data_IF_067579868321
#
_entry.id   IF_067579868321
#
_cell.length_a   1.000
_cell.length_b   1.000
_cell.length_c   1.000
_cell.angle_alpha   90.00
_cell.angle_beta   90.00
_cell.angle_gamma   90.00
#
_symmetry.space_group_name_H-M   'P 1'
#
loop_
_entity.id
_entity.type
_entity.pdbx_description
1 polymer ?
#
# COMPACT_ATOMS: atom_id res chain seq x y z
N UNK A 1 28.56 2.65 -4.90
CA UNK A 1 27.63 3.16 -3.57
C UNK A 1 27.55 3.53 -2.54
N UNK A 2 26.82 4.88 -1.83
CA UNK A 2 26.56 5.30 -0.63
C UNK A 2 26.06 3.96 0.13
N UNK A 3 26.35 3.23 1.11
CA UNK A 3 26.18 1.79 2.31
C UNK A 3 24.48 2.33 2.50
N UNK A 4 24.24 3.76 3.28
CA UNK A 4 23.06 4.05 3.02
C UNK A 4 21.96 3.65 2.16
N UNK A 5 22.54 4.70 1.34
CA UNK A 5 21.55 4.55 -0.23
C UNK A 5 21.08 2.55 -0.72
N UNK A 6 22.54 1.70 -0.42
CA UNK A 6 21.89 0.38 -0.77
C UNK A 6 20.94 -0.03 0.41
N UNK A 7 21.19 0.46 1.70
CA UNK A 7 19.72 0.02 2.23
C UNK A 7 18.68 0.55 2.44
N UNK A 8 18.36 1.65 1.89
CA UNK A 8 17.03 2.22 1.28
C UNK A 8 16.62 1.22 -0.35
N UNK A 9 17.76 0.73 -1.22
CA UNK A 9 17.31 0.72 -2.43
C UNK A 9 17.12 -1.05 -1.90
N UNK A 10 17.30 -1.96 -1.03
CA UNK A 10 17.37 -2.74 -0.23
C UNK A 10 15.89 -3.07 -0.04
N UNK A 11 15.29 -1.83 1.29
CA UNK A 11 14.13 -2.08 1.73
C UNK A 11 13.21 -1.67 0.61
N UNK A 12 13.12 -0.67 -0.77
CA UNK A 12 12.48 -0.70 -1.32
C UNK A 12 12.41 -2.70 -2.37
N UNK A 13 13.56 -2.85 -2.57
CA UNK A 13 12.99 -4.13 -3.37
C UNK A 13 12.77 -5.15 -2.12
N UNK A 14 12.74 -5.33 -1.15
CA UNK A 14 11.50 -6.00 -0.07
C UNK A 14 10.16 -5.89 -0.02
N UNK A 15 9.93 -4.23 -0.60
CA UNK A 15 8.58 -3.65 -0.40
C UNK A 15 8.03 -4.54 -1.58
N UNK A 16 8.85 -4.00 -2.92
CA UNK A 16 8.75 -4.34 -3.83
C UNK A 16 8.04 -5.67 -4.13
N UNK A 17 8.18 -6.79 -3.32
CA UNK A 17 8.48 -7.77 -3.07
C UNK A 17 6.81 -8.86 -2.32
N UNK A 18 6.65 -7.64 -1.35
CA UNK A 18 6.00 -8.01 -0.27
C UNK A 18 4.39 -7.16 -0.92
N UNK A 19 4.87 -6.52 -1.48
CA UNK A 19 3.34 -5.88 -2.16
C UNK A 19 2.97 -6.43 -3.52
N UNK A 20 3.98 -6.90 -4.24
CA UNK A 20 3.83 -7.35 -5.57
C UNK A 20 2.15 -8.52 -5.29
N UNK A 21 2.16 -9.13 -4.70
CA UNK A 21 1.48 -10.29 -3.61
C UNK A 21 0.03 -9.28 -3.56
N UNK A 22 0.62 -8.58 -2.44
CA UNK A 22 -0.54 -7.81 -1.49
C UNK A 22 -1.66 -6.89 -2.25
N UNK A 23 -1.28 -6.37 -3.68
CA UNK A 23 -1.81 -5.44 -4.57
C UNK A 23 -2.75 -6.55 -4.81
N UNK A 24 -2.09 -7.99 -5.62
CA UNK A 24 -2.92 -8.24 -6.37
C UNK A 24 -4.29 -8.91 -5.53
N UNK A 25 -3.60 -9.26 -4.16
CA UNK A 25 -4.48 -9.90 -3.14
C UNK A 25 -5.57 -9.23 -2.98
N UNK A 26 -5.20 -7.70 -2.74
CA UNK A 26 -6.30 -6.48 -2.79
C UNK A 26 -7.46 -6.57 -3.55
N UNK A 27 -6.92 -6.47 -4.74
CA UNK A 27 -7.62 -7.04 -5.97
C UNK A 27 -8.68 -7.83 -5.91
N UNK A 28 -8.38 -8.70 -5.84
CA UNK A 28 -9.22 -9.80 -6.05
C UNK A 28 -10.02 -10.72 -5.03
N UNK A 29 -9.68 -10.51 -4.13
CA UNK A 29 -9.77 -11.12 -2.48
C UNK A 29 -11.30 -11.06 -2.00
N UNK A 30 -12.15 -10.07 -2.49
CA UNK A 30 -13.66 -9.66 -2.43
C UNK A 30 -14.49 -10.88 -3.34
N UNK A 31 -13.68 -11.12 -4.54
CA UNK A 31 -14.03 -11.92 -5.87
C UNK A 31 -13.93 -13.62 -5.96
N UNK A 32 -12.94 -13.37 -5.41
CA UNK A 32 -12.59 -14.97 -4.73
C UNK A 32 -13.59 -15.40 -3.31
N UNK A 33 -13.53 -14.69 -2.95
CA UNK A 33 -13.91 -15.14 -1.05
C UNK A 33 -15.80 -15.26 -1.40
N UNK A 34 -16.03 -14.08 -2.29
CA UNK A 34 -17.34 -14.12 -2.92
C UNK A 34 -18.03 -15.98 -3.60
N UNK A 35 -17.02 -16.07 -4.62
CA UNK A 35 -16.95 -17.70 -5.19
C UNK A 35 -17.01 -18.72 -4.33
N UNK A 36 -16.28 -18.14 -3.61
CA UNK A 36 -15.42 -19.54 -2.27
C UNK A 36 -16.93 -20.26 -1.27
N UNK A 37 -17.62 -19.11 -0.99
CA UNK A 37 -18.35 -18.64 -0.30
C UNK A 37 -20.17 -19.64 -1.07
N UNK A 38 -20.54 -19.58 -2.24
CA UNK A 38 -21.05 -19.76 -2.94
C UNK A 38 -20.75 -21.79 -3.43
N UNK A 39 -19.45 -21.96 -3.51
CA UNK A 39 -18.96 -23.35 -3.20
C UNK A 39 -18.63 -23.99 -2.51
N UNK A 40 -18.80 -23.55 -1.06
CA UNK A 40 -18.41 -24.34 0.31
C UNK A 40 -19.36 -23.73 1.62
N UNK A 41 -20.68 -23.78 1.47
CA UNK A 41 -21.52 -23.34 2.53
C UNK A 41 -21.33 -23.44 3.71
N UNK A 42 -20.50 -24.20 4.12
CA UNK A 42 -20.31 -25.08 5.49
C UNK A 42 -19.32 -24.24 6.09
N UNK A 43 -18.43 -23.25 5.02
CA UNK A 43 -17.27 -22.34 5.60
C UNK A 43 -17.62 -21.33 6.18
N UNK A 44 -18.73 -20.95 6.89
CA UNK A 44 -19.38 -19.55 7.30
C UNK A 44 -18.90 -18.54 6.61
N UNK A 45 -18.55 -18.47 5.74
CA UNK A 45 -18.75 -17.62 3.99
C UNK A 45 -19.73 -16.66 3.96
N UNK A 46 -20.18 -15.58 3.70
CA UNK A 46 -21.12 -15.02 3.22
C UNK A 46 -20.42 -13.96 2.14
N UNK A 47 -21.38 -13.78 1.52
CA UNK A 47 -21.09 -12.82 0.24
C UNK A 47 -20.29 -11.66 0.12
N UNK A 48 -20.72 -10.99 1.59
CA UNK A 48 -19.66 -9.91 1.86
C UNK A 48 -18.60 -10.18 2.51
N UNK A 49 -18.03 -11.30 3.24
CA UNK A 49 -16.90 -11.41 3.82
C UNK A 49 -15.80 -11.01 3.70
N UNK A 50 -15.89 -10.73 2.16
CA UNK A 50 -14.48 -10.00 1.85
C UNK A 50 -14.19 -8.68 2.33
N UNK A 51 -15.54 -8.07 2.37
CA UNK A 51 -15.64 -6.47 2.57
C UNK A 51 -15.57 -6.32 4.04
N UNK A 52 -16.03 -7.39 5.16
CA UNK A 52 -16.09 -7.93 6.43
C UNK A 52 -14.50 -7.23 6.40
N UNK A 53 -13.54 -8.26 5.67
CA UNK A 53 -12.02 -8.41 5.76
C UNK A 53 -11.01 -7.62 6.16
N UNK A 54 -11.72 -6.58 4.69
CA UNK A 54 -10.94 -5.30 4.37
C UNK A 54 -11.67 -4.28 5.73
N UNK A 55 -13.17 -3.93 6.13
CA UNK A 55 -12.83 -3.33 6.87
C UNK A 55 -12.00 -3.60 8.31
N UNK A 56 -12.17 -5.16 8.43
CA UNK A 56 -11.17 -5.37 9.91
C UNK A 56 -10.04 -4.86 9.89
N UNK A 57 -9.15 -4.89 9.15
CA UNK A 57 -7.90 -4.39 8.62
C UNK A 57 -7.57 -3.59 8.56
N UNK A 58 -8.80 -2.56 7.83
CA UNK A 58 -8.34 -0.96 8.24
C UNK A 58 -8.60 -0.33 9.27
N UNK A 59 -9.80 -0.65 9.69
CA UNK A 59 -9.88 -0.15 11.52
C UNK A 59 -9.16 -0.61 12.56
N UNK A 60 -8.79 -2.05 12.17
CA UNK A 60 -7.56 -2.28 13.21
C UNK A 60 -6.42 -1.78 13.14
N UNK A 61 -6.09 -1.64 12.03
CA UNK A 61 -4.83 -0.62 11.41
C UNK A 61 -4.41 0.94 11.88
N UNK A 62 -5.78 1.56 11.67
CA UNK A 62 -6.17 3.01 12.28
C UNK A 62 -5.87 3.20 14.00
N UNK A 63 -6.47 1.92 14.70
CA UNK A 63 -6.50 2.22 16.09
C UNK A 63 -4.71 1.91 16.55
N UNK A 64 -4.39 0.80 15.71
CA UNK A 64 -3.17 0.08 15.94
C UNK A 64 -2.12 1.29 15.52
N UNK A 65 -1.86 2.35 14.88
CA UNK A 65 -1.12 3.32 14.92
C UNK A 65 -0.80 4.27 15.86
N UNK A 66 -2.47 4.59 17.11
CA UNK A 66 -1.84 4.99 18.30
C UNK A 66 -0.77 4.64 19.33
N UNK A 67 -0.75 3.05 18.92
CA UNK A 67 0.35 2.57 20.19
C UNK A 67 1.88 1.77 19.10
N UNK A 68 1.52 2.08 18.11
CA UNK A 68 3.15 1.53 17.47
C UNK A 68 4.26 2.24 17.82
N UNK A 69 4.60 3.43 17.39
CA UNK A 69 5.34 4.44 17.66
C UNK A 69 6.44 4.18 19.08
N UNK A 70 5.59 3.63 20.19
CA UNK A 70 6.29 3.14 21.77
C UNK A 70 6.67 1.80 21.18
N UNK A 71 5.93 0.96 20.50
CA UNK A 71 6.44 -0.19 20.41
C UNK A 71 7.39 -0.54 19.38
N UNK A 72 7.99 0.25 18.34
CA UNK A 72 8.85 0.64 17.52
C UNK A 72 9.90 1.35 18.03
N UNK A 73 10.08 2.21 19.13
CA UNK A 73 11.11 2.90 19.92
C UNK A 73 12.05 1.79 20.88
N UNK A 74 11.17 -0.02 21.02
CA UNK A 74 11.78 -0.63 21.87
C UNK A 74 12.19 -1.84 20.86
N UNK A 75 11.95 -1.63 19.97
CA UNK A 75 11.84 -3.03 19.17
C UNK A 75 13.07 -2.98 18.18
N UNK A 76 12.96 -1.57 17.57
CA UNK A 76 14.13 -1.07 16.24
C UNK A 76 13.36 -0.92 15.28
N UNK A 77 13.54 -0.08 14.43
CA UNK A 77 12.79 0.15 12.99
C UNK A 77 12.87 -0.89 11.89
N UNK A 78 14.15 -1.81 12.20
CA UNK A 78 14.33 -2.97 11.13
C UNK A 78 13.51 -4.22 12.12
N UNK A 79 13.30 -4.36 13.04
CA UNK A 79 12.68 -5.58 13.50
C UNK A 79 11.09 -5.33 13.74
N UNK A 80 11.02 -3.92 13.71
CA UNK A 80 9.48 -3.86 13.46
C UNK A 80 8.65 -4.07 12.14
N UNK A 81 9.77 -3.74 10.89
CA UNK A 81 8.99 -4.24 9.71
C UNK A 81 9.38 -5.54 9.50
N UNK A 82 10.13 -6.57 9.91
CA UNK A 82 9.96 -7.61 9.72
C UNK A 82 9.60 -8.26 10.44
N UNK A 83 8.80 -8.08 12.22
CA UNK A 83 7.56 -8.58 12.07
C UNK A 83 5.92 -7.85 11.92
N UNK A 84 6.32 -7.03 11.51
CA UNK A 84 5.08 -6.37 10.74
C UNK A 84 4.63 -6.91 9.41
N UNK A 85 5.78 -7.40 8.70
CA UNK A 85 5.63 -7.96 7.12
C UNK A 85 5.18 -9.60 7.28
N UNK A 86 5.21 -9.79 8.85
CA UNK A 86 4.98 -11.86 9.04
C UNK A 86 3.22 -12.02 8.86
N UNK A 87 2.88 -10.64 9.54
CA UNK A 87 1.15 -10.71 9.68
C UNK A 87 0.82 -10.71 7.57
N UNK A 88 1.70 -10.43 6.82
CA UNK A 88 1.54 -10.33 5.04
C UNK A 88 0.82 -11.94 5.05
N UNK A 89 2.19 -12.97 5.37
CA UNK A 89 2.74 -14.06 5.41
C UNK A 89 1.17 -15.06 5.97
N UNK A 90 1.10 -14.56 6.87
CA UNK A 90 -0.05 -15.35 7.95
C UNK A 90 -1.50 -14.76 7.09
N UNK A 91 -1.89 -13.73 6.85
CA UNK A 91 -2.96 -13.42 5.91
C UNK A 91 -2.88 -14.36 4.87
N UNK A 92 -2.14 -14.40 3.58
CA UNK A 92 -1.94 -15.51 2.34
C UNK A 92 -2.29 -16.65 2.84
N UNK A 93 -1.45 -17.12 4.05
CA UNK A 93 -2.24 -18.70 4.31
C UNK A 93 -3.19 -18.87 4.53
N UNK A 94 -4.03 -18.15 5.19
CA UNK A 94 -5.42 -18.39 5.76
C UNK A 94 -5.96 -18.78 4.72
N UNK A 95 -5.74 -18.80 3.08
CA UNK A 95 -6.57 -19.02 1.97
C UNK A 95 -6.31 -20.30 1.38
N UNK A 96 -5.33 -20.97 1.94
CA UNK A 96 -5.30 -22.50 2.03
C UNK A 96 -5.68 -23.13 2.48
N UNK A 97 -6.59 -22.49 3.72
CA UNK A 97 -7.76 -23.29 4.69
C UNK A 97 -8.68 -22.19 5.12
N UNK A 98 -9.53 -21.96 4.37
CA UNK A 98 -10.16 -20.33 4.34
C UNK A 98 -11.65 -20.64 5.42
N UNK A 99 -11.55 -20.26 6.12
CA UNK A 99 -13.01 -19.99 7.29
C UNK A 99 -12.79 -18.58 7.66
N UNK A 100 -14.34 -18.21 7.60
CA UNK A 100 -14.90 -17.08 7.89
C UNK A 100 -14.04 -16.43 9.62
N UNK A 101 -14.16 -17.28 10.59
CA UNK A 101 -13.22 -16.96 11.96
C UNK A 101 -11.54 -16.96 11.57
N UNK A 102 -10.98 -17.77 10.77
CA UNK A 102 -9.69 -17.64 10.22
C UNK A 102 -9.55 -16.02 9.77
N UNK A 103 -10.38 -16.28 8.61
CA UNK A 103 -10.10 -14.73 7.72
C UNK A 103 -10.21 -13.64 8.54
N UNK A 104 -11.57 -13.34 9.84
CA UNK A 104 -11.73 -11.95 10.31
C UNK A 104 -10.44 -11.81 11.01
N UNK A 105 -9.85 -12.94 11.87
CA UNK A 105 -8.84 -13.56 12.77
C UNK A 105 -8.11 -12.54 12.14
N UNK A 106 -7.22 -13.10 11.15
CA UNK A 106 -6.19 -12.75 10.02
C UNK A 106 -5.75 -11.56 9.85
N UNK A 107 -7.14 -10.93 9.12
CA UNK A 107 -7.37 -9.62 8.55
C UNK A 107 -7.10 -8.36 9.67
N UNK A 108 -7.72 -8.88 11.46
CA UNK A 108 -6.89 -7.81 12.16
C UNK A 108 -5.80 -7.84 12.56
N UNK A 109 -4.71 -9.48 12.41
CA UNK A 109 -3.65 -9.28 13.09
C UNK A 109 -2.62 -8.69 11.32
N UNK A 110 -3.31 -8.35 9.97
CA UNK A 110 -3.00 -7.84 8.87
C UNK A 110 -2.82 -6.59 9.35
N UNK A 111 -4.22 -5.84 9.82
CA UNK A 111 -4.14 -4.69 10.61
C UNK A 111 -2.69 -4.09 11.24
N UNK A 112 -3.14 -4.82 12.07
CA UNK A 112 -2.11 -4.78 13.42
C UNK A 112 -0.45 -4.97 12.67
N UNK A 113 0.09 -5.80 11.80
CA UNK A 113 0.77 -5.64 11.31
C UNK A 113 1.54 -4.71 10.21
N UNK A 114 0.65 -4.37 9.54
CA UNK A 114 0.30 -3.40 8.14
C UNK A 114 1.01 -2.43 9.11
N UNK A 115 0.33 -1.80 10.27
CA UNK A 115 0.50 -0.49 10.90
C UNK A 115 2.10 -0.14 11.05
N UNK A 116 2.30 -1.15 11.90
CA UNK A 116 3.81 -1.69 12.72
C UNK A 116 4.91 -1.51 11.09
N UNK A 117 4.11 -1.92 10.34
CA UNK A 117 5.67 -1.91 8.93
C UNK A 117 5.65 -0.48 8.42
N UNK A 118 4.15 -0.25 8.44
CA UNK A 118 4.19 1.61 7.67
C UNK A 118 4.67 1.85 8.28
N UNK A 119 4.84 1.97 9.50
CA UNK A 119 5.25 3.24 10.46
C UNK A 119 6.95 2.86 10.58
N UNK A 120 7.26 2.05 11.12
CA UNK A 120 8.59 1.46 11.05
C UNK A 120 9.05 2.07 9.69
N UNK A 121 9.10 1.55 8.25
CA UNK A 121 9.33 1.81 7.30
C UNK A 121 9.45 3.14 7.17
N UNK A 122 9.18 4.39 7.48
CA UNK A 122 8.53 5.64 7.11
C UNK A 122 9.65 6.20 8.40
N UNK A 123 10.41 5.43 9.63
CA UNK A 123 10.93 6.27 10.70
C UNK A 123 12.53 5.36 10.13
N UNK A 124 12.74 4.34 9.27
CA UNK A 124 13.97 3.80 9.39
C UNK A 124 14.54 4.53 7.64
N UNK A 125 13.29 4.74 6.86
CA UNK A 125 14.11 5.52 5.60
C UNK A 125 14.45 7.28 6.18
N UNK A 126 13.89 7.91 7.44
CA UNK A 126 14.38 9.15 8.20
C UNK A 126 15.64 9.00 8.73
N UNK A 127 15.75 7.89 9.46
CA UNK A 127 16.85 7.50 9.87
C UNK A 127 18.17 7.03 8.88
N UNK A 128 17.56 6.76 7.88
CA UNK A 128 18.70 6.20 7.04
C UNK A 128 18.82 7.18 5.86
N UNK A 129 18.82 8.29 5.86
CA UNK A 129 18.70 9.56 5.32
C UNK A 129 18.86 10.76 5.65
N UNK A 130 20.00 11.45 4.76
CA UNK A 130 20.31 13.17 5.52
C UNK A 130 19.12 13.77 5.07
N UNK A 131 19.04 15.46 5.17
CA UNK A 131 18.15 16.29 5.00
C UNK A 131 17.86 16.40 3.43
N UNK A 132 18.96 16.46 3.03
CA UNK A 132 19.09 16.43 1.69
C UNK A 132 18.61 15.29 0.57
N UNK A 133 18.92 14.25 1.33
CA UNK A 133 18.69 13.18 0.96
C UNK A 133 17.32 12.14 1.01
N UNK A 134 16.38 12.95 1.89
CA UNK A 134 15.33 12.49 2.63
C UNK A 134 14.17 12.28 1.54
N UNK A 135 13.75 13.28 0.66
CA UNK A 135 13.08 13.63 -0.49
C UNK A 135 13.43 12.75 -1.82
N UNK A 136 14.68 12.82 -2.38
CA UNK A 136 15.02 11.68 -3.38
C UNK A 136 14.98 10.03 -2.62
N UNK A 137 15.60 9.76 -1.46
CA UNK A 137 15.30 8.03 -1.25
C UNK A 137 14.11 7.78 -1.06
N UNK A 138 12.90 8.55 -0.25
CA UNK A 138 11.60 8.41 -0.20
C UNK A 138 11.03 8.08 -1.72
N UNK A 139 11.51 9.29 -2.41
CA UNK A 139 10.65 8.61 -4.31
C UNK A 139 11.57 7.77 -4.96
N UNK A 140 13.06 7.28 -4.32
CA UNK A 140 12.80 5.72 -4.43
C UNK A 140 12.19 4.77 -4.32
N UNK A 141 11.79 4.89 -2.97
CA UNK A 141 11.34 3.86 -2.53
C UNK A 141 9.68 3.35 -2.87
N UNK A 142 9.34 4.59 -3.04
CA UNK A 142 7.63 4.80 -3.67
C UNK A 142 7.73 4.28 -4.86
N UNK A 143 8.74 5.15 -5.75
CA UNK A 143 9.28 4.65 -7.17
C UNK A 143 9.20 2.95 -7.52
N UNK A 144 10.46 2.07 -6.81
CA UNK A 144 9.91 0.58 -6.70
C UNK A 144 8.63 0.37 -6.00
N UNK A 145 7.96 0.64 -4.94
CA UNK A 145 6.69 0.15 -4.94
C UNK A 145 5.73 0.52 -6.00
N UNK A 146 6.26 1.21 -6.87
CA UNK A 146 4.75 1.16 -7.58
C UNK A 146 5.14 -0.06 -8.78
N UNK A 147 6.16 -0.67 -9.21
CA UNK A 147 6.95 -1.75 -9.71
C UNK A 147 5.89 -3.49 -8.81
N UNK A 148 5.75 -3.31 -8.38
CA UNK A 148 4.48 -4.18 -7.33
C UNK A 148 3.57 -4.09 -7.98
N UNK A 149 2.70 -3.36 -8.75
CA UNK A 149 1.53 -3.35 -9.73
C UNK A 149 1.92 -4.22 -10.71
N UNK A 150 2.93 -3.89 -11.65
CA UNK A 150 3.60 -4.38 -12.50
C UNK A 150 3.67 -6.12 -12.69
N UNK A 151 4.64 -6.34 -11.48
CA UNK A 151 4.95 -7.64 -11.32
C UNK A 151 3.73 -8.65 -11.18
N UNK A 152 2.98 -8.47 -10.47
CA UNK A 152 2.02 -8.55 -9.53
C UNK A 152 0.92 -8.67 -10.84
N UNK A 153 0.56 -7.57 -11.95
CA UNK A 153 -0.26 -8.08 -13.08
C UNK A 153 0.45 -8.74 -13.97
N UNK A 154 1.92 -8.78 -14.28
CA UNK A 154 2.29 -10.03 -14.98
C UNK A 154 2.13 -11.25 -14.53
N UNK A 155 2.13 -11.71 -13.21
CA UNK A 155 2.14 -12.74 -12.58
C UNK A 155 0.36 -13.35 -12.84
N UNK A 156 -0.17 -12.34 -12.83
CA UNK A 156 -1.80 -12.93 -12.68
C UNK A 156 -1.77 -13.06 -14.16
N UNK A 157 -1.85 -12.42 -15.29
CA UNK A 157 -1.78 -12.68 -16.46
C UNK A 157 -1.51 -14.22 -17.05
N UNK A 158 -0.02 -14.66 -16.36
CA UNK A 158 0.17 -15.89 -16.35
C UNK A 158 -0.69 -16.88 -15.69
N UNK A 159 -1.27 -16.83 -14.78
CA UNK A 159 -2.57 -17.35 -14.12
C UNK A 159 -3.53 -17.60 -14.45
N UNK A 160 -4.04 -16.54 -15.17
CA UNK A 160 -5.41 -16.52 -15.95
C UNK A 160 -5.31 -16.83 -17.24
N UNK A 161 -4.24 -17.16 -17.96
CA UNK A 161 -4.10 -17.82 -19.38
C UNK A 161 -4.18 -19.36 -18.93
N UNK A 162 -3.88 -19.62 -17.95
CA UNK A 162 -4.33 -21.27 -17.50
C UNK A 162 -5.63 -21.95 -17.08
N UNK A 163 -6.18 -20.91 -16.86
CA UNK A 163 -7.37 -21.46 -16.29
C UNK A 163 -8.35 -20.26 -15.47
N UNK A 164 -9.31 -20.60 -14.97
CA UNK A 164 -9.83 -19.72 -13.44
C UNK A 164 -8.88 -20.06 -12.60
N UNK A 165 -9.16 -18.29 -12.02
CA UNK A 165 -8.43 -17.82 -10.57
C UNK A 165 -8.72 -19.09 -9.21
N UNK A 166 -10.31 -19.41 -9.71
CA UNK A 166 -10.97 -19.91 -8.21
C UNK A 166 -10.79 -20.99 -8.91
N UNK A 167 -9.99 -21.88 -9.39
CA UNK A 167 -9.91 -23.61 -9.59
C UNK A 167 -8.33 -23.78 -9.03
N UNK A 168 -7.40 -22.26 -8.69
CA UNK A 168 -5.84 -22.36 -9.01
C UNK A 168 -5.91 -21.40 -7.83
N UNK A 169 -6.75 -21.22 -6.67
CA UNK A 169 -6.33 -20.26 -5.81
C UNK A 169 -5.31 -20.70 -4.89
N UNK A 170 -5.73 -21.76 -4.37
CA UNK A 170 -5.09 -22.16 -3.39
C UNK A 170 -3.18 -22.40 -4.37
N UNK A 171 -2.98 -22.68 -4.95
CA UNK A 171 -1.46 -22.49 -5.84
C UNK A 171 -1.11 -20.75 -6.14
N UNK A 172 -2.47 -20.15 -6.57
CA UNK A 172 -2.01 -18.57 -6.49
C UNK A 172 -1.51 -17.97 -4.57
N UNK A 173 -2.20 -18.36 -3.62
CA UNK A 173 -1.94 -17.98 -2.53
C UNK A 173 -0.38 -18.89 -2.18
N UNK A 174 -0.37 -19.79 -2.19
CA UNK A 174 1.06 -20.61 -2.01
C UNK A 174 2.40 -19.19 -2.85
N UNK A 175 2.32 -19.40 -3.77
CA UNK A 175 3.42 -18.21 -4.30
C UNK A 175 3.39 -17.27 -3.88
N UNK A 176 2.13 -16.50 -3.75
CA UNK A 176 2.32 -15.34 -2.36
C UNK A 176 2.60 -15.65 -1.13
N UNK A 177 2.34 -16.39 -0.58
CA UNK A 177 2.89 -16.81 0.21
C UNK A 177 5.04 -17.00 0.39
N UNK A 178 5.42 -17.78 -0.31
CA UNK A 178 6.41 -17.83 -0.79
C UNK A 178 6.67 -16.26 -1.31
N UNK A 179 6.49 -15.73 -2.23
CA UNK A 179 6.83 -14.27 -2.52
C UNK A 179 7.16 -13.49 -1.48
N UNK A 180 6.21 -13.27 -0.91
CA UNK A 180 6.25 -12.32 0.28
C UNK A 180 7.16 -13.09 1.86
N UNK A 181 7.06 -14.15 1.78
CA UNK A 181 8.05 -14.85 2.72
C UNK A 181 9.66 -14.51 2.20
N UNK A 182 10.10 -14.44 0.81
CA UNK A 182 11.37 -13.77 -0.02
C UNK A 182 11.26 -12.49 0.77
N UNK A 183 10.56 -11.61 0.66
CA UNK A 183 10.50 -10.18 1.04
C UNK A 183 10.91 -9.96 2.70
N UNK A 184 10.21 -10.67 3.55
CA UNK A 184 10.58 -10.63 4.93
C UNK A 184 12.03 -10.69 5.28
N UNK A 185 12.79 -11.90 4.22
CA UNK A 185 13.80 -12.78 4.41
C UNK A 185 14.91 -11.34 3.84
N UNK A 186 14.51 -10.69 2.65
CA UNK A 186 15.44 -9.24 2.37
C UNK A 186 15.16 -8.24 3.80
N UNK A 187 13.79 -8.04 4.40
CA UNK A 187 13.60 -7.09 5.49
C UNK A 187 14.45 -8.12 6.71
N UNK A 188 14.95 -8.75 6.56
CA UNK A 188 15.59 -9.36 7.99
C UNK A 188 17.11 -9.11 7.54
N UNK A 189 17.22 -9.21 6.28
CA UNK A 189 19.13 -8.78 5.65
C UNK A 189 19.32 -7.53 5.74
N UNK A 190 18.42 -6.56 6.62
CA UNK A 190 18.51 -5.35 6.90
C UNK A 190 19.79 -4.52 7.79
N UNK A 191 20.41 -3.58 7.42
CA UNK A 191 21.58 -3.11 8.70
C UNK A 191 20.32 -2.64 9.59
N UNK A 192 20.48 -2.58 11.00
CA UNK A 192 19.77 -2.50 11.52
C UNK A 192 20.54 -0.34 11.74
N UNK A 193 21.19 -0.29 12.04
CA UNK A 193 21.62 0.98 12.14
C UNK A 193 22.71 1.81 10.94
N UNK A 194 22.56 3.29 10.75
CA UNK A 194 23.18 3.67 9.61
C UNK A 194 24.41 3.88 10.21
N UNK A 195 25.96 3.90 9.30
CA UNK A 195 26.98 3.28 9.62
C UNK A 195 27.82 4.86 9.79
N UNK A 196 27.64 5.88 9.65
CA UNK A 196 27.71 6.97 10.02
C UNK A 196 27.55 7.49 11.43
N UNK A 197 27.02 7.04 12.12
CA UNK A 197 27.05 6.92 14.04
C UNK A 197 27.91 6.10 14.35
N UNK A 198 28.35 5.65 13.62
CA UNK A 198 29.69 4.74 14.14
C UNK A 198 31.67 5.33 14.01
N UNK A 199 31.12 6.44 13.02
CA UNK A 199 32.42 7.42 12.75
C UNK A 199 32.16 8.67 13.87
N UNK A 200 31.02 8.98 13.83
CA UNK A 200 31.01 10.59 14.49
C UNK A 200 31.22 10.40 16.18
N UNK A 201 31.18 8.63 16.43
CA UNK A 201 31.40 8.87 17.98
C UNK A 201 32.61 8.46 18.36
N UNK A 202 33.75 8.72 17.36
CA UNK A 202 35.02 8.48 17.52
C UNK A 202 35.77 9.59 16.88
N UNK A 203 35.15 10.81 16.49
CA UNK A 203 36.02 11.70 15.62
C UNK A 203 34.74 13.10 15.66
N UNK A 204 35.06 13.98 16.88
CA UNK A 204 34.70 15.18 17.35
C UNK A 204 33.60 15.26 18.06
N UNK A 205 33.61 16.07 19.02
CA UNK A 205 32.26 15.77 20.07
C UNK A 205 31.92 17.25 20.12
N UNK A 206 31.79 18.56 19.63
CA UNK A 206 31.11 19.62 19.54
C UNK A 206 30.06 19.97 18.80
N UNK A 207 30.41 19.64 17.71
CA UNK A 207 29.47 19.77 16.79
C UNK A 207 28.19 18.95 16.19
N UNK A 208 28.60 17.87 16.32
CA UNK A 208 27.55 16.68 16.47
C UNK A 208 26.34 16.66 17.34
N UNK A 209 26.61 17.84 18.73
CA UNK A 209 25.97 18.13 19.97
C UNK A 209 24.13 18.83 19.90
N UNK A 210 24.83 19.89 18.52
CA UNK A 210 23.77 21.11 18.04
C UNK A 210 22.86 20.12 17.44
N UNK A 211 23.01 19.79 16.57
CA UNK A 211 22.45 18.65 15.26
C UNK A 211 21.58 17.60 16.12
N UNK A 212 22.30 17.08 16.74
CA UNK A 212 21.89 16.10 17.77
C UNK A 212 20.42 16.79 18.45
N UNK A 213 20.80 17.87 19.14
CA UNK A 213 19.27 18.56 19.75
C UNK A 213 18.21 18.80 18.98
N UNK A 214 18.20 18.92 17.47
CA UNK A 214 17.39 18.89 16.91
C UNK A 214 17.00 17.97 16.25
N UNK A 215 17.37 17.16 16.04
CA UNK A 215 16.94 15.30 15.77
C UNK A 215 16.39 14.47 16.99
N UNK A 216 16.89 14.80 18.36
CA UNK A 216 16.95 14.27 19.08
C UNK A 216 15.72 14.72 20.35
N UNK A 217 15.26 16.06 19.85
CA UNK A 217 13.74 16.59 20.46
C UNK A 217 12.97 15.50 19.88
N UNK A 218 12.77 14.51 19.24
CA UNK A 218 11.58 13.36 18.34
C UNK A 218 12.15 12.15 18.78
N UNK A 219 13.81 12.03 19.34
CA UNK A 219 14.54 10.28 19.87
C UNK A 219 14.07 10.74 21.38
N UNK A 220 15.10 12.08 21.89
CA UNK A 220 15.75 11.67 23.40
C UNK A 220 14.29 12.12 24.31
N UNK A 221 12.88 12.63 24.48
CA UNK A 221 12.12 12.78 25.39
C UNK A 221 12.10 11.10 25.99
N UNK A 222 12.72 11.07 26.75
CA UNK A 222 11.90 9.97 28.01
C UNK A 222 12.02 8.73 28.14
N UNK A 223 12.91 7.78 28.60
CA UNK A 223 13.01 6.57 29.30
C UNK A 223 11.56 5.79 29.10
N UNK A 224 11.46 5.07 28.99
CA UNK A 224 9.80 4.76 29.54
C UNK A 224 9.26 4.39 30.72
N UNK A 225 8.77 5.86 31.44
CA UNK A 225 7.60 5.47 31.86
C UNK A 225 6.58 5.97 31.64
N UNK A 226 5.67 5.32 32.08
CA UNK A 226 3.94 5.60 31.64
C UNK A 226 3.79 6.44 31.47
N UNK A 227 3.88 7.58 32.26
CA UNK A 227 3.53 9.21 32.10
C UNK A 227 4.18 9.55 30.76
N UNK A 228 4.99 8.74 30.27
CA UNK A 228 5.92 9.29 28.68
C UNK A 228 4.96 9.37 27.95
N UNK A 229 4.12 7.80 27.85
CA UNK A 229 3.18 7.09 26.81
C UNK A 229 1.70 8.45 26.41
N UNK A 230 1.01 8.30 28.39
CA UNK A 230 0.52 9.58 28.16
C UNK A 230 0.76 11.11 27.77
N UNK A 231 1.80 11.49 27.85
CA UNK A 231 2.80 12.55 27.13
C UNK A 231 2.75 12.60 26.00
N UNK A 232 3.25 11.23 25.00
CA UNK A 232 3.34 11.21 23.61
C UNK A 232 1.78 10.88 23.20
N UNK A 233 1.09 10.35 23.71
CA UNK A 233 -0.63 10.52 23.26
C UNK A 233 -1.10 11.55 23.32
N UNK A 234 -1.11 12.44 24.50
CA UNK A 234 -2.00 13.91 24.33
C UNK A 234 -1.08 14.91 23.22
N UNK A 235 0.62 14.61 23.47
CA UNK A 235 1.11 15.54 22.19
C UNK A 235 0.61 15.53 20.51
N UNK A 236 0.04 13.99 20.17
CA UNK A 236 -0.66 13.85 19.24
C UNK A 236 -1.65 14.44 18.89
N UNK A 237 -2.56 14.81 20.12
CA UNK A 237 -4.18 15.62 20.15
C UNK A 237 -3.88 16.89 20.07
N UNK A 238 -2.72 17.28 20.55
CA UNK A 238 -2.07 18.93 20.65
C UNK A 238 -1.47 19.16 19.05
N UNK A 239 -0.84 18.36 18.41
CA UNK A 239 -0.17 18.30 17.33
C UNK A 239 -1.33 18.51 16.04
N UNK A 240 -2.86 17.42 16.43
CA UNK A 240 -3.74 17.85 15.24
C UNK A 240 -4.72 18.69 15.16
N UNK A 241 -4.14 19.98 16.61
CA UNK A 241 -4.80 21.19 16.30
C UNK A 241 -4.25 22.35 15.65
N UNK A 242 -2.83 21.77 14.89
CA UNK A 242 -2.18 22.85 14.38
C UNK A 242 -2.98 22.69 13.01
N UNK A 243 -2.84 24.14 12.35
CA UNK A 243 -3.77 24.40 11.17
C UNK A 243 -3.36 23.78 10.22
N UNK A 244 -1.65 23.40 9.87
CA UNK A 244 -1.06 22.99 8.63
C UNK A 244 -1.25 21.43 8.82
N UNK A 245 -1.76 20.65 10.15
CA UNK A 245 -2.34 19.64 9.87
C UNK A 245 -3.85 19.10 9.94
N UNK A 246 -4.53 20.50 10.07
CA UNK A 246 -5.53 20.23 10.03
C UNK A 246 -5.94 20.64 8.39
N UNK A 247 -5.47 21.65 7.00
CA UNK A 247 -5.27 21.45 6.33
C UNK A 247 -5.05 20.37 5.32
N UNK A 248 -3.88 19.33 6.01
CA UNK A 248 -3.55 18.09 5.26
C UNK A 248 -4.14 17.30 5.82
N UNK A 249 -5.00 17.08 6.79
CA UNK A 249 -6.08 15.98 7.10
C UNK A 249 -7.10 16.23 5.92
N UNK A 250 -7.29 16.85 5.44
CA UNK A 250 -8.15 16.71 3.75
C UNK A 250 -7.59 16.22 2.67
N UNK A 251 -6.47 16.52 2.68
CA UNK A 251 -5.47 16.17 1.76
C UNK A 251 -5.25 14.48 1.86
N UNK A 252 -5.29 13.73 3.30
CA UNK A 252 -4.77 12.57 3.15
C UNK A 252 -6.33 11.65 3.72
N UNK A 253 -7.26 12.55 3.80
CA UNK A 253 -8.74 11.73 3.52
C UNK A 253 -8.69 11.27 2.21
N UNK A 254 -8.64 12.72 1.30
CA UNK A 254 -8.69 12.60 -0.30
C UNK A 254 -7.75 11.26 -0.69
N UNK A 255 -6.65 11.64 -0.32
CA UNK A 255 -5.44 9.82 -0.71
C UNK A 255 -6.19 8.78 -0.09
N UNK A 256 -6.86 8.47 0.61
CA UNK A 256 -7.47 7.24 1.18
C UNK A 256 -8.03 6.97 0.71
N UNK A 257 -8.88 7.58 0.34
CA UNK A 257 -10.34 7.74 -0.54
C UNK A 257 -9.87 6.94 -2.23
N UNK A 258 -8.61 7.61 -2.60
CA UNK A 258 -8.20 7.32 -4.03
C UNK A 258 -7.57 6.20 -3.62
N UNK A 259 -6.74 5.73 -3.05
CA UNK A 259 -5.94 4.27 -2.62
C UNK A 259 -7.10 3.54 -2.76
N UNK A 260 -7.72 3.33 -1.96
CA UNK A 260 -9.23 2.82 -1.71
C UNK A 260 -9.71 2.14 -3.06
N UNK A 261 -10.36 3.72 -3.57
CA UNK A 261 -10.76 3.42 -5.02
C UNK A 261 -10.00 2.15 -6.19
N UNK A 262 -8.89 2.48 -6.52
CA UNK A 262 -8.01 2.23 -6.90
C UNK A 262 -7.61 0.17 -6.67
N UNK A 263 -7.16 0.31 -5.32
CA UNK A 263 -6.92 -0.70 -4.64
C UNK A 263 -7.33 -1.92 -4.70
N UNK A 264 -8.85 -1.47 -4.56
CA UNK A 264 -10.04 -2.77 -4.61
C UNK A 264 -11.06 -2.61 -5.62
N UNK A 265 -11.99 -1.30 -5.07
CA UNK A 265 -13.62 -0.96 -5.42
C UNK A 265 -13.65 -0.84 -7.14
N UNK A 266 -12.75 0.08 -7.92
CA UNK A 266 -12.08 -0.11 -9.03
C UNK A 266 -12.79 -1.57 -10.28
N UNK A 267 -11.43 -2.02 -9.37
CA UNK A 267 -10.85 -3.61 -10.44
C UNK A 267 -12.09 -4.41 -9.45
N UNK A 268 -13.28 -4.54 -8.72
CA UNK A 268 -13.84 -5.15 -8.17
C UNK A 268 -15.40 -4.87 -9.08
N UNK A 269 -15.25 -3.50 -9.12
CA UNK A 269 -16.89 -3.24 -9.90
C UNK A 269 -16.66 -3.68 -11.41
N UNK A 270 -15.42 -3.85 -12.43
CA UNK A 270 -14.97 -4.31 -13.55
C UNK A 270 -15.18 -6.05 -13.64
N UNK A 271 -14.68 -6.10 -12.35
CA UNK A 271 -15.01 -7.94 -12.19
C UNK A 271 -16.15 -8.30 -12.30
N UNK A 272 -17.55 -7.50 -11.27
CA UNK A 272 -18.54 -7.62 -10.99
C UNK A 272 -19.33 -7.37 -12.72
N UNK A 273 -18.99 -6.77 -13.15
CA UNK A 273 -19.63 -6.31 -14.53
C UNK A 273 -19.38 -7.60 -15.29
N UNK A 274 -20.14 -8.75 -15.46
CA UNK A 274 -20.51 -9.64 -16.06
C UNK A 274 -19.88 -9.70 -17.58
N UNK A 275 -21.11 -8.87 -18.30
CA UNK A 275 -20.62 -8.14 -19.84
C UNK A 275 -19.38 -8.05 -20.21
N UNK A 276 -18.25 -7.75 -19.14
CA UNK A 276 -16.60 -7.59 -19.22
C UNK A 276 -16.20 -8.67 -18.87
N UNK A 277 -16.47 -9.24 -17.62
CA UNK A 277 -15.65 -9.92 -16.72
C UNK A 277 -15.36 -11.88 -17.21
N UNK A 278 -16.56 -11.84 -17.99
CA UNK A 278 -16.96 -12.99 -18.87
C UNK A 278 -16.27 -13.36 -19.99
N UNK A 279 -15.88 -12.64 -20.89
CA UNK A 279 -15.38 -12.68 -21.93
C UNK A 279 -13.77 -12.30 -22.05
N UNK A 280 -13.58 -11.60 -21.13
CA UNK A 280 -11.95 -11.35 -20.64
C UNK A 280 -11.82 -11.83 -19.32
N UNK A 281 -11.43 -13.04 -18.79
CA UNK A 281 -10.49 -13.58 -17.75
C UNK A 281 -9.68 -12.83 -16.83
N UNK A 282 -8.47 -12.13 -17.75
CA UNK A 282 -7.53 -11.85 -17.75
C UNK A 282 -7.82 -10.09 -17.31
N UNK A 283 -8.64 -9.59 -17.17
CA UNK A 283 -8.85 -8.06 -17.00
C UNK A 283 -8.09 -7.50 -15.71
N UNK A 284 -8.66 -8.00 -14.84
CA UNK A 284 -7.57 -7.73 -13.16
C UNK A 284 -6.47 -7.27 -13.67
N UNK A 285 -5.66 -8.43 -14.58
CA UNK A 285 -4.19 -8.23 -14.90
C UNK A 285 -3.84 -7.13 -15.29
N UNK A 286 -4.94 -6.85 -16.56
CA UNK A 286 -4.54 -5.80 -17.40
C UNK A 286 -4.83 -4.31 -16.43
N UNK A 287 -5.64 -4.12 -15.50
CA UNK A 287 -6.38 -2.89 -14.64
C UNK A 287 -4.73 -3.10 -13.81
N UNK A 288 -4.13 -4.21 -13.13
CA UNK A 288 -2.69 -4.14 -12.15
C UNK A 288 -1.60 -3.53 -13.19
N UNK A 289 -1.60 -3.87 -14.39
CA UNK A 289 -0.84 -3.71 -15.58
C UNK A 289 -1.23 -2.03 -15.87
N UNK A 290 -2.11 -1.40 -16.17
CA UNK A 290 -2.63 0.26 -16.36
C UNK A 290 -2.41 1.14 -14.86
N UNK A 291 -2.53 0.40 -13.90
CA UNK A 291 -2.25 1.33 -12.98
C UNK A 291 -0.74 1.49 -13.12
N UNK A 292 0.25 0.70 -12.75
CA UNK A 292 1.44 0.15 -12.40
C UNK A 292 2.35 1.14 -13.77
N UNK A 293 1.74 1.25 -14.87
CA UNK A 293 2.27 1.82 -15.78
C UNK A 293 1.67 3.66 -15.95
N UNK A 294 0.60 3.60 -15.22
CA UNK A 294 0.09 4.84 -15.08
C UNK A 294 0.97 5.67 -13.56
N UNK A 295 1.40 5.14 -12.72
CA UNK A 295 1.74 5.73 -11.70
C UNK A 295 3.71 6.25 -12.34
N UNK A 296 4.02 4.91 -13.02
CA UNK A 296 5.10 5.13 -13.10
C UNK A 296 5.61 6.23 -14.11
N UNK A 297 4.66 6.34 -15.24
CA UNK A 297 4.36 7.27 -16.29
C UNK A 297 4.54 8.74 -15.54
N UNK A 298 3.32 8.86 -14.45
CA UNK A 298 2.97 9.65 -13.95
C UNK A 298 3.98 11.05 -13.32
N UNK A 299 4.76 9.88 -12.43
CA UNK A 299 6.32 9.77 -11.95
C UNK A 299 7.06 10.18 -12.51
N UNK A 300 7.20 10.06 -13.88
CA UNK A 300 7.89 10.61 -14.74
C UNK A 300 7.90 12.04 -15.63
N UNK A 301 6.63 12.08 -16.17
CA UNK A 301 5.81 13.11 -16.87
C UNK A 301 6.15 14.66 -15.79
N UNK A 302 5.72 14.52 -15.07
CA UNK A 302 5.38 15.57 -14.04
C UNK A 302 6.99 15.84 -12.94
N UNK A 303 7.61 14.96 -12.77
CA UNK A 303 9.17 15.34 -12.70
C UNK A 303 10.02 15.88 -13.78
N UNK A 304 9.37 15.65 -14.79
CA UNK A 304 10.25 16.40 -16.16
C UNK A 304 9.49 17.66 -16.56
N UNK A 305 8.39 17.38 -16.38
CA UNK A 305 7.39 18.80 -16.81
C UNK A 305 8.02 20.19 -15.85
N UNK A 306 7.57 19.94 -14.63
CA UNK A 306 8.24 20.73 -13.65
C UNK A 306 9.98 21.29 -13.73
N UNK A 307 10.54 20.39 -14.30
CA UNK A 307 12.27 20.87 -14.66
C UNK A 307 12.09 21.67 -15.70
N UNK A 308 11.42 21.13 -16.73
CA UNK A 308 11.55 21.90 -18.28
C UNK A 308 10.96 22.98 -18.32
N UNK A 309 9.48 23.01 -18.16
CA UNK A 309 8.84 23.79 -18.44
C UNK A 309 8.52 24.92 -17.51
N UNK A 310 9.09 24.64 -16.28
CA UNK A 310 8.80 25.89 -15.23
C UNK A 310 7.43 26.02 -14.71
N UNK A 311 6.99 24.91 -15.18
CA UNK A 311 5.10 24.80 -14.66
C UNK A 311 5.18 25.06 -13.12
N UNK A 312 4.35 25.82 -12.47
CA UNK A 312 4.48 26.04 -11.26
C UNK A 312 3.71 24.53 -10.56
N UNK A 313 4.31 24.22 -9.42
CA UNK A 313 3.57 23.38 -8.40
C UNK A 313 1.92 23.37 -8.81
N UNK A 314 1.32 24.60 -8.41
CA UNK A 314 0.02 24.56 -8.17
C UNK A 314 -0.91 24.57 -9.77
N UNK A 315 -0.08 24.98 -10.66
CA UNK A 315 -0.34 24.60 -11.75
C UNK A 315 -0.81 23.19 -12.35
N UNK A 316 0.40 22.10 -11.82
CA UNK A 316 0.61 20.71 -11.95
C UNK A 316 -1.31 20.16 -10.91
N UNK A 317 -0.73 20.58 -9.78
CA UNK A 317 -1.60 20.40 -9.03
C UNK A 317 -3.41 20.44 -9.73
N UNK A 318 -3.57 21.58 -10.28
CA UNK A 318 -4.95 21.99 -10.94
C UNK A 318 -5.04 20.77 -12.17
N UNK A 319 -4.30 20.88 -12.93
CA UNK A 319 -4.34 19.49 -13.92
C UNK A 319 -4.21 18.49 -13.83
N UNK A 320 -3.46 17.72 -12.66
CA UNK A 320 -4.18 16.91 -11.91
C UNK A 320 -5.11 16.47 -11.42
N UNK A 321 -6.01 17.51 -10.68
CA UNK A 321 -7.40 17.39 -10.23
C UNK A 321 -8.34 17.19 -11.84
N UNK A 322 -8.29 17.82 -12.75
CA UNK A 322 -8.69 17.97 -13.74
C UNK A 322 -9.17 16.85 -14.18
N UNK A 323 -8.03 16.09 -14.67
CA UNK A 323 -7.37 14.41 -15.38
C UNK A 323 -8.42 13.40 -14.45
N UNK A 324 -7.82 13.81 -12.98
CA UNK A 324 -8.84 12.53 -11.95
C UNK A 324 -10.63 13.11 -12.13
N UNK A 325 -10.88 14.13 -12.15
CA UNK A 325 -12.08 14.48 -11.74
C UNK A 325 -12.88 13.79 -12.78
N UNK A 326 -12.25 14.17 -14.55
CA UNK A 326 -12.93 13.98 -15.55
C UNK A 326 -12.94 12.21 -15.72
N UNK A 327 -11.76 11.35 -14.83
CA UNK A 327 -11.51 9.91 -14.87
C UNK A 327 -12.63 9.22 -14.11
N UNK A 328 -13.11 10.33 -13.20
CA UNK A 328 -13.97 9.46 -11.95
C UNK A 328 -15.37 9.97 -12.62
N UNK A 329 -16.01 10.72 -13.27
CA UNK A 329 -17.17 10.82 -14.64
C UNK A 329 -17.12 9.92 -15.72
N UNK A 330 -15.73 9.38 -15.99
CA UNK A 330 -15.94 8.51 -16.96
C UNK A 330 -16.14 6.88 -16.30
N UNK A 331 -15.53 6.85 -15.33
CA UNK A 331 -16.18 5.86 -14.32
C UNK A 331 -17.12 5.35 -13.67
N UNK A 332 -18.39 6.72 -13.70
CA UNK A 332 -19.77 6.58 -13.34
C UNK A 332 -20.51 6.20 -15.17
N UNK A 333 -19.86 6.78 -15.89
CA UNK A 333 -20.71 7.13 -17.37
C UNK A 333 -20.32 5.22 -17.96
N UNK A 334 -19.72 4.68 -17.77
CA UNK A 334 -19.00 3.46 -18.16
C UNK A 334 -19.46 2.03 -17.61
N UNK A 335 -18.88 2.00 -15.77
CA UNK A 335 -19.21 1.22 -15.12
C UNK A 335 -20.71 1.25 -14.41
N UNK A 336 -21.49 -0.14 -14.23
CA UNK A 336 -22.93 0.27 -13.92
C UNK A 336 -22.75 -0.06 -12.36
N UNK A 337 -24.05 0.76 -11.87
CA UNK A 337 -23.66 1.51 -10.36
C UNK A 337 -23.59 0.13 -8.98
N UNK A 338 -24.94 -1.18 -9.83
CA UNK A 338 -24.65 -2.53 -8.95
C UNK A 338 -23.96 -3.23 -9.33
N UNK A 339 -22.36 -3.17 -10.09
CA UNK A 339 -21.56 -3.83 -9.75
C UNK A 339 -20.90 -3.31 -8.58
N UNK A 340 -21.03 -2.70 -7.77
CA UNK A 340 -20.24 -1.87 -6.42
C UNK A 340 -20.83 -2.91 -5.48
N UNK A 341 -22.00 -3.91 -5.73
CA UNK A 341 -22.37 -4.74 -4.22
C UNK A 341 -22.80 -6.33 -5.15
N UNK A 342 -23.21 -6.69 -6.24
CA UNK A 342 -23.23 -7.41 -6.82
C UNK A 342 -22.46 -8.09 -8.32
N UNK A 343 -22.32 -9.65 -8.79
CA UNK A 343 -22.75 -9.51 -10.30
C UNK A 343 -23.61 -8.90 -10.77
N UNK A 344 -23.32 -8.43 -12.15
CA UNK A 344 -24.62 -7.93 -13.21
C UNK A 344 -24.29 -7.81 -14.73
N UNK A 345 -25.21 -8.27 -15.16
CA UNK A 345 -25.15 -8.03 -16.45
C UNK A 345 -25.32 -6.62 -17.34
N UNK A 346 -25.97 -6.04 -16.22
CA UNK A 346 -25.91 -4.15 -16.76
C UNK A 346 -25.10 -3.52 -17.10
N UNK A 347 -25.17 -2.74 -18.15
CA UNK A 347 -24.30 -1.99 -19.00
C UNK A 347 -24.55 -0.73 -18.10
N UNK A 348 -22.89 0.11 -18.33
CA UNK A 348 -23.23 1.60 -18.32
C UNK A 348 -23.72 2.49 -18.85
N UNK A 349 -23.91 3.60 -18.82
CA UNK A 349 -24.70 4.52 -19.67
C UNK A 349 -24.17 4.43 -20.93
N UNK A 350 -23.04 4.42 -21.27
CA UNK A 350 -22.49 4.05 -22.76
C UNK A 350 -21.61 2.69 -22.63
N UNK A 351 -21.64 2.11 -23.67
CA UNK A 351 -21.02 1.04 -24.31
C UNK A 351 -19.25 1.41 -24.87
N UNK A 352 -18.56 1.36 -24.10
CA UNK A 352 -17.11 1.36 -24.14
C UNK A 352 -16.79 -0.08 -24.28
N UNK A 353 -15.35 -0.58 -25.12
CA UNK A 353 -14.70 -1.21 -25.25
C UNK A 353 -13.95 -1.27 -23.98
N UNK A 354 -13.40 -2.87 -23.93
CA UNK A 354 -12.30 -3.44 -22.80
C UNK A 354 -11.39 -2.20 -22.48
N UNK A 355 -10.77 -1.89 -23.64
CA UNK A 355 -9.89 -1.26 -23.69
C UNK A 355 -9.33 -0.12 -23.49
N UNK A 356 -10.81 0.73 -23.97
CA UNK A 356 -11.07 1.54 -23.54
C UNK A 356 -11.43 2.07 -21.86
N UNK A 357 -11.98 0.88 -21.36
CA UNK A 357 -11.97 1.04 -19.65
C UNK A 357 -10.67 0.87 -18.86
N UNK A 358 -9.88 -0.14 -19.75
CA UNK A 358 -8.60 0.14 -19.14
C UNK A 358 -7.94 1.51 -19.60
N UNK A 359 -7.77 1.72 -20.42
CA UNK A 359 -7.12 3.40 -20.98
C UNK A 359 -7.31 4.29 -19.55
N UNK A 360 -9.17 4.32 -19.53
CA UNK A 360 -9.80 4.88 -17.89
C UNK A 360 -8.91 4.92 -17.18
N UNK A 361 -8.21 3.70 -16.41
CA UNK A 361 -7.69 3.46 -15.36
C UNK A 361 -6.26 4.14 -15.33
N UNK A 362 -5.71 4.35 -16.33
CA UNK A 362 -4.08 4.46 -16.82
C UNK A 362 -4.25 6.20 -16.68
N UNK A 363 -5.28 6.64 -16.67
CA UNK A 363 -5.73 7.98 -16.77
C UNK A 363 -5.78 8.68 -15.77
N UNK A 364 -6.48 7.78 -14.62
CA UNK A 364 -6.66 8.05 -13.45
C UNK A 364 -5.62 8.10 -12.76
N UNK A 365 -4.77 7.43 -12.68
CA UNK A 365 -3.38 7.09 -11.75
C UNK A 365 -2.07 7.71 -12.60
N UNK A 366 -2.26 8.68 -13.45
CA UNK A 366 -1.21 9.66 -14.33
C UNK A 366 -0.20 10.85 -12.61
N UNK A 367 -0.57 10.04 -11.67
CA UNK A 367 -0.37 11.29 -10.46
C UNK A 367 0.72 10.28 -9.16
#
# INVERSE_FOLDING_TARGET
MNRNLFAIVLVGVAFALIFSANRIQSQIEIFVIRKLAEKEPNSGLVDKSGYYSQIIMYLVCNVSTFFVPPLIKRIGNKWSQVIGSISFVCFMLTFLQLNATLLYAASAFLGIGGAILWIANAAYVVEFSSKDELSRNTAILWGMLQTSFISGGVFLLFVTNKGDITDSYKFLYTIFSCVVGLGVMVLAALPSKPMNKEIDANSNGNISEQIEKAGKAQSDSSKSDISSIREEFLSLFRMMKEPIILILMAVFIYAGFEASFYGSIYTLCVQSTLAISKPHPSIVAYISLGIGFGQICGCFTFGHLVKKIGLDKHKIIIVVILVQFSSYLMCILFIPARSTLSPTTDLGYFYASYQYRISIISLIFVI
#
